data_IF_477664008017
#
_entry.id   IF_477664008017
#
_cell.length_a   1.000
_cell.length_b   1.000
_cell.length_c   1.000
_cell.angle_alpha   90.00
_cell.angle_beta   90.00
_cell.angle_gamma   90.00
#
_symmetry.space_group_name_H-M   'P 1'
#
loop_
_entity.id
_entity.type
_entity.pdbx_description
1 polymer ?
#
# COMPACT_ATOMS: atom_id res chain seq x y z
N UNK A 1 -11.77 -8.02 36.06
CA UNK A 1 -12.33 -7.24 34.27
C UNK A 1 -10.97 -7.31 34.15
N UNK A 2 -10.25 -7.69 33.04
CA UNK A 2 -8.56 -7.25 32.31
C UNK A 2 -8.95 -6.38 31.55
N UNK A 3 -8.50 -5.20 31.58
CA UNK A 3 -8.40 -4.30 30.44
C UNK A 3 -7.62 -4.29 29.50
N UNK A 4 -7.49 -4.85 28.13
CA UNK A 4 -6.95 -5.16 27.19
C UNK A 4 -6.12 -3.73 27.08
N UNK A 5 -4.95 -3.38 26.76
CA UNK A 5 -4.48 -2.28 26.29
C UNK A 5 -4.40 -2.21 24.90
N UNK A 6 -4.11 -1.27 24.41
CA UNK A 6 -4.30 -1.19 22.57
C UNK A 6 -3.38 -1.94 22.41
N UNK A 7 -2.96 -2.64 21.35
CA UNK A 7 -2.32 -3.58 20.53
C UNK A 7 -0.86 -2.47 20.59
N UNK A 8 0.43 -3.05 20.62
CA UNK A 8 1.43 -2.03 20.32
C UNK A 8 1.70 -2.07 18.96
N UNK A 9 1.51 -0.85 18.40
CA UNK A 9 2.05 -0.27 16.82
C UNK A 9 3.02 -1.46 16.58
N UNK A 10 2.51 -2.30 15.29
CA UNK A 10 3.36 -3.14 14.53
C UNK A 10 4.13 -1.32 13.70
N UNK A 11 5.25 -1.41 13.72
CA UNK A 11 6.07 -0.44 13.14
C UNK A 11 6.80 -1.14 11.83
N UNK A 12 7.38 -2.30 12.00
CA UNK A 12 7.81 -2.75 10.67
C UNK A 12 9.57 -2.27 10.75
N UNK A 13 10.10 -2.76 11.62
CA UNK A 13 11.88 -1.85 11.93
C UNK A 13 12.39 -1.89 10.81
N UNK A 14 13.07 -0.44 9.97
CA UNK A 14 14.15 -1.14 8.97
C UNK A 14 13.63 -1.37 8.04
N UNK A 15 14.40 -2.64 6.99
CA UNK A 15 14.24 -3.43 6.12
C UNK A 15 12.26 -3.85 6.37
N UNK A 16 11.71 -4.26 7.37
CA UNK A 16 10.58 -4.72 7.68
C UNK A 16 9.83 -4.22 6.53
N UNK A 17 9.59 -2.77 6.72
CA UNK A 17 8.52 -1.97 6.14
C UNK A 17 8.94 -2.18 4.62
N UNK A 18 9.59 -2.86 4.04
CA UNK A 18 9.18 -2.55 3.00
C UNK A 18 9.11 -3.90 2.26
N UNK A 19 9.71 -4.91 2.78
CA UNK A 19 8.86 -6.40 2.54
C UNK A 19 7.76 -6.32 2.93
N UNK A 20 7.04 -6.20 4.05
CA UNK A 20 5.85 -5.88 3.95
C UNK A 20 4.94 -5.26 3.41
N UNK A 21 4.88 -3.62 2.82
CA UNK A 21 4.86 -2.75 1.74
C UNK A 21 4.64 -3.63 0.10
N UNK A 22 6.08 -4.44 0.14
CA UNK A 22 5.92 -5.21 -1.23
C UNK A 22 4.68 -6.31 -1.48
N UNK A 23 4.59 -6.78 -0.17
CA UNK A 23 3.61 -7.93 0.17
C UNK A 23 2.29 -7.14 -0.16
N UNK A 24 1.89 -6.61 0.31
CA UNK A 24 0.55 -5.72 0.63
C UNK A 24 0.52 -5.27 -1.00
N UNK A 25 1.66 -4.51 -1.93
CA UNK A 25 1.05 -4.07 -2.81
C UNK A 25 1.18 -5.75 -4.01
N UNK A 26 1.42 -6.65 -3.68
CA UNK A 26 0.91 -7.36 -4.44
C UNK A 26 0.13 -7.98 -4.24
N UNK A 27 -0.56 -7.96 -3.21
CA UNK A 27 -2.01 -8.55 -2.88
C UNK A 27 -2.91 -7.63 -3.52
N UNK A 28 -2.47 -6.28 -2.97
CA UNK A 28 -3.72 -5.09 -3.99
C UNK A 28 -3.39 -5.46 -5.18
N UNK A 29 -2.62 -5.67 -6.07
CA UNK A 29 -2.44 -5.82 -7.34
C UNK A 29 -3.15 -7.44 -7.80
N UNK A 30 -2.97 -8.66 -7.43
CA UNK A 30 -3.30 -9.42 -7.31
C UNK A 30 -5.29 -9.39 -7.63
N UNK A 31 -5.61 -8.62 -6.34
CA UNK A 31 -6.82 -8.40 -6.25
C UNK A 31 -7.69 -7.07 -7.81
N UNK A 32 -6.60 -6.22 -8.14
CA UNK A 32 -7.02 -5.39 -9.08
C UNK A 32 -7.16 -6.21 -10.57
N UNK A 33 -6.64 -7.62 -10.62
CA UNK A 33 -6.37 -8.55 -11.64
C UNK A 33 -7.97 -8.58 -11.72
N UNK A 34 -8.27 -9.03 -10.65
CA UNK A 34 -9.89 -9.78 -11.25
C UNK A 34 -10.82 -8.94 -9.76
N UNK A 35 -11.15 -7.27 -9.85
CA UNK A 35 -11.54 -6.43 -8.65
C UNK A 35 -12.46 -7.18 -7.91
N UNK A 36 -13.82 -7.74 -8.70
CA UNK A 36 -15.35 -8.06 -8.22
C UNK A 36 -15.59 -7.44 -6.88
N UNK A 37 -15.81 -7.82 -5.74
CA UNK A 37 -16.12 -7.32 -4.78
C UNK A 37 -15.07 -6.88 -3.65
N UNK A 38 -13.66 -7.11 -4.12
CA UNK A 38 -12.24 -7.35 -3.99
C UNK A 38 -11.87 -5.70 -3.70
N UNK A 39 -12.84 -4.80 -4.80
CA UNK A 39 -12.22 -3.80 -5.13
C UNK A 39 -11.82 -2.81 -3.73
N UNK A 40 -12.61 -2.49 -2.74
CA UNK A 40 -12.29 -2.00 -1.57
C UNK A 40 -11.34 -2.17 -0.65
N UNK A 41 -10.94 -3.67 -0.57
CA UNK A 41 -9.79 -3.94 -0.15
C UNK A 41 -8.16 -3.67 -1.14
N UNK A 42 -8.61 -3.68 -2.41
CA UNK A 42 -7.04 -3.33 -3.07
C UNK A 42 -6.89 -2.12 -2.43
N UNK A 43 -7.85 -1.04 -2.83
CA UNK A 43 -7.79 0.40 -2.54
C UNK A 43 -7.11 0.53 -1.26
N UNK A 44 -7.76 0.04 0.03
CA UNK A 44 -7.20 -0.08 1.37
C UNK A 44 -6.13 -0.32 1.62
N UNK A 45 -6.02 -1.36 0.99
CA UNK A 45 -4.24 -2.00 1.17
C UNK A 45 -3.21 -0.64 0.17
N UNK A 46 -3.27 -0.09 -0.76
CA UNK A 46 -2.87 0.69 -1.01
C UNK A 46 -2.64 1.84 -0.22
N UNK A 47 -3.58 2.48 0.76
CA UNK A 47 -3.85 3.09 1.51
C UNK A 47 -2.87 3.22 2.73
N UNK A 48 -2.96 1.90 3.16
CA UNK A 48 -2.29 1.25 4.22
C UNK A 48 -0.57 1.71 4.07
N UNK A 49 -0.48 0.79 3.06
CA UNK A 49 0.94 1.13 2.82
C UNK A 49 1.45 2.50 2.49
N UNK A 50 0.90 3.21 1.92
CA UNK A 50 0.85 4.89 2.05
C UNK A 50 1.19 5.43 2.78
N UNK A 51 0.61 5.15 4.23
CA UNK A 51 0.29 5.68 5.33
C UNK A 51 1.38 5.40 6.28
N UNK A 52 1.94 4.28 5.97
CA UNK A 52 2.73 3.49 6.96
C UNK A 52 4.45 3.73 6.54
N UNK A 53 4.44 3.96 4.96
CA UNK A 53 5.60 5.05 4.28
C UNK A 53 5.52 6.38 4.29
N UNK A 54 4.77 7.12 4.84
CA UNK A 54 4.40 8.59 4.79
C UNK A 54 4.76 8.81 6.54
N UNK A 55 4.15 8.07 7.38
CA UNK A 55 4.49 7.88 9.06
C UNK A 55 5.94 7.86 9.51
N UNK A 56 6.50 6.79 8.55
CA UNK A 56 8.08 6.49 9.00
C UNK A 56 9.14 7.85 8.28
N UNK A 57 9.14 7.47 6.99
CA UNK A 57 10.02 8.74 6.33
C UNK A 57 9.25 9.17 5.06
N UNK A 58 8.94 10.19 4.94
CA UNK A 58 7.42 10.66 3.59
C UNK A 58 8.91 11.43 3.03
N UNK A 59 10.20 11.62 3.07
CA UNK A 59 11.06 12.56 2.57
C UNK A 59 11.69 11.50 1.71
N UNK A 60 12.11 10.08 2.20
CA UNK A 60 12.75 8.69 1.65
C UNK A 60 11.50 7.97 0.34
N UNK A 61 10.55 8.06 0.61
CA UNK A 61 9.76 7.44 0.15
C UNK A 61 8.51 8.75 -1.01
N UNK A 62 8.98 9.61 -1.10
CA UNK A 62 7.97 10.53 -1.67
C UNK A 62 7.83 10.00 -3.00
N UNK A 63 8.41 9.78 -3.82
CA UNK A 63 7.73 9.26 -4.95
C UNK A 63 7.04 8.05 -4.59
N UNK A 64 7.56 6.89 -4.09
CA UNK A 64 6.63 5.59 -4.08
C UNK A 64 5.13 6.41 -3.68
N UNK A 65 5.05 6.70 -2.62
CA UNK A 65 4.12 7.70 -2.12
C UNK A 65 2.97 8.44 -2.99
N UNK A 66 3.61 9.32 -3.63
CA UNK A 66 3.04 9.96 -5.04
C UNK A 66 2.67 8.80 -6.23
N UNK A 67 3.44 7.49 -6.03
CA UNK A 67 2.63 6.43 -6.92
C UNK A 67 1.39 5.98 -6.92
N UNK A 68 1.70 5.45 -4.95
CA UNK A 68 0.47 4.99 -4.63
C UNK A 68 -0.53 5.88 -4.38
N UNK A 69 -0.75 7.02 -4.33
CA UNK A 69 -1.75 8.21 -4.55
C UNK A 69 -2.45 7.78 -5.40
N UNK A 70 -1.73 7.84 -6.95
CA UNK A 70 -2.10 7.87 -7.94
C UNK A 70 -2.90 6.49 -8.73
N UNK A 71 -2.24 5.74 -8.14
CA UNK A 71 -2.51 3.92 -8.06
C UNK A 71 -4.31 3.74 -7.81
N UNK A 72 -4.46 4.63 -6.21
CA UNK A 72 -5.12 4.21 -5.88
C UNK A 72 -6.38 5.04 -6.79
N UNK A 73 -6.16 6.45 -6.88
CA UNK A 73 -7.36 7.40 -8.25
C UNK A 73 -7.87 6.51 -9.07
N UNK A 74 -6.58 6.16 -9.61
CA UNK A 74 -7.14 4.58 -10.71
C UNK A 74 -7.44 3.63 -10.50
N UNK A 75 -7.32 2.98 -9.61
CA UNK A 75 -8.33 2.18 -8.89
C UNK A 75 -10.10 2.41 -8.78
N UNK A 76 -10.02 3.54 -8.30
CA UNK A 76 -11.34 3.97 -7.83
C UNK A 76 -12.24 4.53 -9.02
N UNK A 77 -11.45 5.46 -10.31
CA UNK A 77 -11.82 5.18 -11.34
C UNK A 77 -12.10 4.00 -12.53
N UNK A 78 -11.72 2.47 -12.13
CA UNK A 78 -11.94 1.40 -12.53
C UNK A 78 -10.46 1.81 -13.92
N UNK A 79 -10.05 2.14 -14.05
CA UNK A 79 -8.61 2.45 -14.53
C UNK A 79 -7.38 1.74 -14.31
N UNK A 80 -7.77 0.17 -14.43
CA UNK A 80 -6.95 -0.97 -13.53
C UNK A 80 -5.51 -1.09 -14.42
N UNK A 81 -5.67 -1.09 -15.71
CA UNK A 81 -4.12 -1.29 -16.28
C UNK A 81 -3.10 -0.32 -15.89
N UNK A 82 -3.55 1.17 -15.66
CA UNK A 82 -2.80 2.57 -14.73
C UNK A 82 -2.96 2.19 -13.82
N UNK A 83 -3.39 1.35 -13.03
CA UNK A 83 -3.18 1.75 -11.54
C UNK A 83 -2.47 0.30 -11.27
N UNK A 84 -2.37 -0.99 -12.13
CA UNK A 84 -1.55 -1.99 -12.65
C UNK A 84 0.01 -1.35 -12.21
N UNK A 85 0.38 -0.75 -13.20
CA UNK A 85 1.51 -0.17 -13.85
C UNK A 85 1.93 0.66 -13.05
N UNK A 86 0.99 1.23 -12.19
CA UNK A 86 1.48 3.06 -10.83
C UNK A 86 2.00 1.63 -9.97
N UNK A 87 1.53 0.66 -9.41
CA UNK A 87 1.88 -0.45 -8.68
C UNK A 87 2.90 -0.90 -8.22
N UNK A 88 3.43 -1.50 -9.93
CA UNK A 88 4.69 -1.97 -10.13
C UNK A 88 5.70 -1.11 -10.18
N UNK A 89 5.38 0.08 -10.31
CA UNK A 89 6.48 1.44 -10.25
C UNK A 89 7.04 1.43 -9.18
N UNK A 90 5.48 1.64 -8.05
CA UNK A 90 6.36 1.66 -6.75
C UNK A 90 7.00 0.54 -6.01
N UNK A 91 6.34 -0.40 -6.31
CA UNK A 91 7.02 -1.66 -5.72
C UNK A 91 8.47 -1.73 -6.18
N UNK A 92 8.81 -1.58 -7.81
CA UNK A 92 10.05 -1.46 -7.86
C UNK A 92 11.10 -0.35 -6.89
N UNK A 93 10.13 0.90 -6.51
CA UNK A 93 11.44 2.12 -6.13
C UNK A 93 11.43 1.89 -4.63
N UNK A 94 10.57 0.80 -3.95
CA UNK A 94 11.02 0.14 -2.49
C UNK A 94 12.22 -0.17 -2.70
N UNK A 95 13.08 0.37 -2.00
CA UNK A 95 14.70 0.15 -1.74
C UNK A 95 15.01 1.32 -0.50
#
# INVERSE_FOLDING_TARGET
>A
MEILHPKELDTHPGEEIVAWAREQLGIAGSILDNPGGGLLFATQTIGQVCSGLSERDAARWKDVIDALGQAEDAAVRREFDTARRLLDDAAAKLR
#
